data_IF_120531624684
#
_entry.id   IF_120531624684
#
_cell.length_a   1.000
_cell.length_b   1.000
_cell.length_c   1.000
_cell.angle_alpha   90.00
_cell.angle_beta   90.00
_cell.angle_gamma   90.00
#
_symmetry.space_group_name_H-M   'P 1'
#
loop_
_entity.id
_entity.type
_entity.pdbx_description
1 polymer ?
#
# COMPACT_ATOMS: atom_id res chain seq x y z
N UNK A 1 -8.44 -3.68 10.67
CA UNK A 1 -6.81 -4.09 10.36
C UNK A 1 -5.70 -3.44 11.13
N UNK A 2 -5.74 -3.86 12.39
CA UNK A 2 -3.78 -3.20 12.70
C UNK A 2 -2.56 -4.00 12.19
N UNK A 3 -1.96 -2.74 11.75
CA UNK A 3 -0.27 -2.85 11.02
C UNK A 3 0.35 -2.89 11.69
N UNK A 4 1.25 -4.24 11.33
CA UNK A 4 2.28 -4.69 11.89
C UNK A 4 3.07 -4.23 12.30
N UNK A 5 4.14 -3.95 12.94
CA UNK A 5 5.78 -3.55 12.85
C UNK A 5 6.51 -4.59 12.90
N UNK A 6 7.74 -4.06 11.92
CA UNK A 6 8.47 -4.56 10.83
C UNK A 6 9.45 -5.00 11.90
N UNK A 7 10.11 -3.87 12.58
CA UNK A 7 11.49 -3.84 13.21
C UNK A 7 10.70 -3.44 14.53
N UNK A 8 11.66 -3.76 16.30
CA UNK A 8 11.45 -3.80 16.76
C UNK A 8 11.14 -2.41 17.58
N UNK A 9 10.06 -1.88 17.95
CA UNK A 9 9.77 -0.41 18.73
C UNK A 9 10.01 -0.46 19.77
N UNK A 10 10.41 0.92 20.45
CA UNK A 10 10.34 1.18 21.74
C UNK A 10 8.94 1.29 22.39
N UNK A 11 8.40 0.43 23.46
CA UNK A 11 7.28 0.58 23.86
C UNK A 11 6.54 1.71 24.01
N UNK A 12 6.95 2.93 24.86
CA UNK A 12 6.57 4.17 24.69
C UNK A 12 6.29 4.59 23.16
N UNK A 13 6.76 4.24 22.31
CA UNK A 13 6.22 4.85 20.83
C UNK A 13 5.64 3.72 20.07
N UNK A 14 5.27 2.78 20.38
CA UNK A 14 3.94 1.98 19.94
C UNK A 14 2.72 2.44 19.98
N UNK A 15 2.11 3.50 20.88
CA UNK A 15 1.13 4.04 21.24
C UNK A 15 1.08 5.01 20.58
N UNK A 16 1.79 5.77 20.48
CA UNK A 16 2.20 7.00 19.26
C UNK A 16 2.13 6.84 18.33
N UNK A 17 2.17 6.36 17.66
CA UNK A 17 2.15 5.26 16.13
C UNK A 17 1.25 4.77 15.83
N UNK A 18 0.30 3.85 16.65
CA UNK A 18 -0.92 3.73 16.32
C UNK A 18 -1.87 4.79 16.36
N UNK A 19 -1.47 5.72 17.05
CA UNK A 19 -2.60 6.82 17.46
C UNK A 19 -2.22 7.99 16.15
N UNK A 20 -1.19 8.01 15.66
CA UNK A 20 -0.76 8.43 14.33
C UNK A 20 -1.55 7.50 13.00
N UNK A 21 -1.20 6.83 13.20
CA UNK A 21 -1.77 5.69 12.02
C UNK A 21 -3.59 6.01 12.17
N UNK A 22 -4.17 5.91 13.37
CA UNK A 22 -5.52 5.86 13.25
C UNK A 22 -5.55 7.36 12.70
N UNK A 23 -5.06 8.29 13.02
CA UNK A 23 -5.54 9.56 12.45
C UNK A 23 -5.37 9.95 11.00
N UNK A 24 -4.31 9.47 10.69
CA UNK A 24 -3.83 8.96 9.09
C UNK A 24 -4.96 8.08 8.76
N UNK A 25 -5.47 7.83 9.10
CA UNK A 25 -6.83 6.43 8.56
C UNK A 25 -7.37 7.72 8.73
N UNK A 26 -8.33 8.35 9.58
CA UNK A 26 -9.63 9.33 9.80
C UNK A 26 -9.08 10.40 8.98
N UNK A 27 -7.74 10.96 8.41
CA UNK A 27 -7.28 11.99 7.62
C UNK A 27 -8.57 11.42 5.98
N UNK A 28 -8.45 10.26 5.71
CA UNK A 28 -8.82 9.93 4.45
C UNK A 28 -9.79 9.58 4.16
N UNK A 29 -10.81 9.05 5.36
CA UNK A 29 -11.96 8.69 5.43
C UNK A 29 -13.04 9.59 5.93
N UNK A 30 -12.22 10.70 6.52
CA UNK A 30 -13.29 12.14 6.03
C UNK A 30 -13.13 12.49 4.97
N UNK A 31 -12.76 12.12 3.77
CA UNK A 31 -12.88 13.20 2.81
C UNK A 31 -12.96 12.25 1.34
N UNK A 32 -13.58 10.62 2.08
CA UNK A 32 -14.29 9.65 1.10
C UNK A 32 -13.47 9.08 0.63
N UNK A 33 -12.09 8.63 1.30
CA UNK A 33 -11.28 8.20 -0.02
C UNK A 33 -10.76 7.22 0.68
N UNK A 34 -11.07 5.58 -0.03
CA UNK A 34 -10.68 4.69 -0.01
C UNK A 34 -9.23 4.26 0.29
N UNK A 35 -8.94 4.76 1.11
CA UNK A 35 -7.22 4.87 1.68
C UNK A 35 -7.28 3.59 2.65
N UNK A 36 -6.35 2.41 2.68
CA UNK A 36 -5.96 1.94 3.11
C UNK A 36 -4.57 1.84 3.59
N UNK A 37 -4.38 1.43 5.01
CA UNK A 37 -2.72 1.52 5.46
C UNK A 37 -2.21 0.12 5.18
N UNK A 38 -1.08 0.07 4.52
CA UNK A 38 -0.23 -1.28 4.39
C UNK A 38 1.00 -1.45 4.58
N UNK A 39 1.51 -2.74 4.96
CA UNK A 39 2.84 -2.72 5.27
C UNK A 39 3.13 -2.51 7.09
N UNK A 40 4.17 -1.53 7.00
CA UNK A 40 4.92 -1.69 8.82
C UNK A 40 4.22 -0.18 9.36
N UNK A 41 3.78 -0.64 10.44
CA UNK A 41 3.45 0.28 11.13
C UNK A 41 4.06 1.55 11.56
N UNK A 42 5.47 1.47 11.53
CA UNK A 42 6.02 2.69 11.53
C UNK A 42 6.02 3.90 10.24
N UNK A 43 6.04 3.08 8.90
CA UNK A 43 6.39 3.59 7.58
C UNK A 43 4.99 3.20 7.04
N UNK A 44 4.03 3.42 7.08
CA UNK A 44 2.57 2.39 6.63
C UNK A 44 3.04 2.96 5.00
N UNK A 45 2.48 2.05 3.82
CA UNK A 45 2.22 2.76 2.41
C UNK A 45 0.55 2.99 2.57
N UNK A 46 0.36 4.07 1.97
CA UNK A 46 -1.15 4.35 1.78
C UNK A 46 -1.47 3.84 0.39
N UNK A 47 -2.75 3.28 0.40
CA UNK A 47 -2.88 2.32 -0.61
C UNK A 47 -4.30 3.03 -1.02
N UNK A 48 -4.74 3.34 -1.95
CA UNK A 48 -5.32 4.16 -2.41
C UNK A 48 -6.43 3.01 -3.54
N UNK A 49 -7.99 2.35 -3.29
CA UNK A 49 -8.91 1.51 -4.24
C UNK A 49 -8.15 0.08 -3.89
N UNK A 50 -6.92 -0.19 -2.98
CA UNK A 50 -6.07 -1.37 -3.16
C UNK A 50 -5.35 -2.07 -4.11
N UNK A 51 -4.91 -0.95 -4.99
CA UNK A 51 -4.02 -1.33 -6.31
C UNK A 51 -3.72 0.31 -6.53
N UNK A 52 -3.47 1.46 -6.15
CA UNK A 52 -2.41 2.68 -6.20
C UNK A 52 -1.59 2.95 -4.88
N UNK A 53 -0.58 2.81 -4.68
CA UNK A 53 0.17 3.78 -3.87
C UNK A 53 0.47 5.47 -3.87
N UNK A 54 -0.15 5.33 -2.92
CA UNK A 54 0.30 7.29 -2.88
C UNK A 54 1.61 7.78 -2.71
N UNK A 55 2.19 8.92 -3.72
CA UNK A 55 3.47 9.88 -3.63
C UNK A 55 3.26 10.23 -2.41
N UNK A 56 3.08 9.65 -0.73
CA UNK A 56 2.93 9.82 0.61
C UNK A 56 3.65 9.67 1.13
N UNK A 57 4.16 10.16 2.60
CA UNK A 57 4.60 9.65 3.83
C UNK A 57 3.91 10.50 5.02
N UNK A 58 4.17 9.33 5.79
CA UNK A 58 4.10 10.64 7.46
C UNK A 58 4.79 10.82 8.37
N UNK A 59 5.65 11.49 8.51
CA UNK A 59 6.34 11.73 9.58
C UNK A 59 5.99 12.64 10.86
N UNK A 60 6.30 12.20 12.29
CA UNK A 60 5.85 12.51 13.34
C UNK A 60 4.45 13.35 12.98
N UNK A 61 3.05 12.55 12.96
CA UNK A 61 1.58 13.65 12.69
C UNK A 61 2.20 14.75 11.58
N UNK A 62 2.71 14.97 10.58
CA UNK A 62 2.42 15.15 9.46
C UNK A 62 2.43 13.95 8.64
N UNK A 63 1.15 14.32 7.83
CA UNK A 63 1.29 13.59 6.55
C UNK A 63 1.68 14.50 5.41
N UNK A 64 2.38 14.20 4.38
CA UNK A 64 3.58 14.39 3.74
C UNK A 64 3.29 14.23 2.19
N UNK A 65 2.69 15.31 1.41
CA UNK A 65 2.04 14.89 0.21
C UNK A 65 3.35 15.10 -0.87
N UNK A 66 3.63 14.64 -1.84
CA UNK A 66 4.66 14.79 -2.51
C UNK A 66 4.39 14.57 -3.99
N UNK A 67 5.21 15.35 -4.58
CA UNK A 67 5.35 15.90 -6.36
C UNK A 67 5.31 14.40 -7.19
N UNK A 68 6.28 12.94 -6.36
CA UNK A 68 6.31 12.22 -7.31
C UNK A 68 6.83 11.02 -6.13
N UNK A 69 6.58 9.44 -6.21
CA UNK A 69 6.82 8.38 -5.58
C UNK A 69 8.39 8.37 -5.48
N UNK A 70 8.95 7.72 -4.19
CA UNK A 70 10.02 7.45 -3.96
C UNK A 70 11.31 8.48 -4.27
N UNK A 71 10.98 9.63 -3.02
CA UNK A 71 12.19 10.65 -3.02
C UNK A 71 11.48 11.74 -3.85
N UNK A 72 10.44 11.97 -3.98
CA UNK A 72 9.56 13.21 -4.28
C UNK A 72 9.75 14.56 -3.64
N UNK A 73 9.90 15.72 -4.17
CA UNK A 73 10.08 16.73 -3.28
C UNK A 73 8.54 17.59 -2.12
N UNK A 74 8.07 17.44 -1.20
CA UNK A 74 7.04 17.90 -0.14
C UNK A 74 6.47 19.32 -0.75
N UNK A 75 5.03 18.83 -1.47
CA UNK A 75 4.06 20.03 -1.82
C UNK A 75 3.14 20.25 -0.72
N UNK A 76 2.76 19.35 -0.06
CA UNK A 76 2.01 19.83 0.70
C UNK A 76 2.21 19.18 1.82
N UNK A 77 1.63 19.61 3.14
CA UNK A 77 1.78 19.39 4.84
C UNK A 77 -0.11 19.11 5.50
N UNK A 78 0.02 18.04 5.76
CA UNK A 78 -1.09 18.12 6.81
C UNK A 78 -1.12 17.81 7.49
N UNK A 79 -1.20 18.19 9.06
CA UNK A 79 -1.20 18.25 10.57
C UNK A 79 -1.85 16.72 10.69
N UNK A 80 -1.55 16.07 11.41
CA UNK A 80 -2.70 14.57 11.86
C UNK A 80 -2.85 15.18 13.13
N UNK A 81 -4.12 15.79 13.75
CA UNK A 81 -4.40 16.45 14.39
C UNK A 81 -6.35 15.30 14.53
N UNK A 82 -6.78 15.83 16.04
CA UNK A 82 -7.97 15.20 16.42
C UNK A 82 -8.89 15.76 15.48
N UNK A 83 -8.77 16.95 15.09
CA UNK A 83 -9.49 17.91 14.04
C UNK A 83 -8.84 17.68 12.69
N UNK A 84 -10.00 16.96 11.74
CA UNK A 84 -9.48 16.45 10.46
C UNK A 84 -9.24 18.16 9.77
N UNK A 85 -7.62 18.18 9.65
CA UNK A 85 -7.69 19.56 8.24
C UNK A 85 -7.95 19.06 6.78
N UNK A 86 -8.14 20.19 6.02
CA UNK A 86 -8.16 20.50 4.57
C UNK A 86 -9.18 19.10 3.81
N UNK A 87 -9.59 19.51 2.91
CA UNK A 87 -11.03 19.48 2.25
C UNK A 87 -10.89 17.83 1.12
N UNK A 88 -11.58 17.23 0.80
CA UNK A 88 -11.23 16.18 -0.17
C UNK A 88 -10.35 16.74 -1.84
N UNK A 89 -11.45 18.06 -2.43
CA UNK A 89 -10.86 18.63 -3.32
C UNK A 89 -8.98 18.83 -3.35
N UNK A 90 -8.81 19.53 -2.22
CA UNK A 90 -7.61 19.47 -1.90
C UNK A 90 -6.44 18.39 -2.29
N UNK A 91 -7.13 17.35 -1.35
CA UNK A 91 -6.12 16.14 -1.75
C UNK A 91 -6.47 15.65 -3.28
N UNK A 92 -7.64 15.33 -3.86
CA UNK A 92 -7.97 15.45 -5.09
C UNK A 92 -7.46 16.25 -6.23
N UNK A 93 -7.12 17.36 -5.73
CA UNK A 93 -6.10 17.89 -6.86
C UNK A 93 -4.86 17.94 -6.63
N UNK A 94 -4.09 17.49 -5.38
CA UNK A 94 -2.97 17.00 -5.55
C UNK A 94 -2.66 15.76 -6.47
N UNK A 95 -3.67 14.93 -6.01
CA UNK A 95 -3.54 12.79 -6.55
C UNK A 95 -3.64 13.50 -8.26
N UNK A 96 -4.21 14.74 -8.74
CA UNK A 96 -4.74 14.84 -10.14
C UNK A 96 -3.48 15.24 -11.19
N UNK A 97 -3.08 16.22 -10.43
CA UNK A 97 -1.16 16.66 -10.44
C UNK A 97 -0.04 16.36 -10.39
N UNK A 98 0.16 15.18 -9.71
CA UNK A 98 1.36 14.93 -9.48
C UNK A 98 0.91 12.84 -9.74
N UNK A 99 2.12 12.45 -9.79
CA UNK A 99 1.97 10.88 -10.67
C UNK A 99 2.17 9.65 -8.62
N UNK A 100 1.13 9.04 -9.02
CA UNK A 100 1.01 7.72 -8.31
C UNK A 100 2.06 6.59 -8.49
N UNK A 101 1.89 5.73 -7.68
CA UNK A 101 2.49 4.40 -8.21
C UNK A 101 1.83 3.44 -7.97
N UNK A 102 1.24 2.62 -9.59
CA UNK A 102 0.68 1.43 -9.66
C UNK A 102 1.34 0.15 -8.91
N UNK A 103 0.37 -0.34 -8.50
CA UNK A 103 0.73 -1.72 -6.93
C UNK A 103 -0.02 -3.31 -7.70
N UNK A 104 0.74 -3.75 -8.11
CA UNK A 104 0.84 -5.25 -8.46
C UNK A 104 0.36 -6.60 -7.05
N UNK A 105 0.01 -7.29 -7.15
CA UNK A 105 0.01 -8.52 -6.42
C UNK A 105 -0.34 -10.19 -7.41
N UNK A 106 0.11 -11.00 -6.39
CA UNK A 106 0.38 -12.21 -7.05
C UNK A 106 -0.93 -12.83 -6.41
N UNK A 107 -1.45 -13.44 -7.54
CA UNK A 107 -3.27 -14.06 -7.29
C UNK A 107 -3.45 -15.30 -7.50
N UNK A 108 -3.72 -16.20 -6.84
CA UNK A 108 -3.76 -17.58 -7.08
C UNK A 108 -4.61 -17.77 -8.24
N UNK A 109 -4.53 -18.63 -9.36
CA UNK A 109 -5.46 -18.68 -10.76
C UNK A 109 -7.16 -18.74 -10.79
N UNK A 110 -8.04 -17.95 -10.93
CA UNK A 110 -9.15 -18.30 -11.14
C UNK A 110 -10.04 -18.49 -9.51
N UNK A 111 -9.48 -17.67 -8.59
CA UNK A 111 -9.60 -17.34 -7.32
C UNK A 111 -10.14 -15.99 -6.52
N UNK A 112 -10.06 -15.72 -5.55
CA UNK A 112 -9.80 -14.13 -5.10
C UNK A 112 -8.66 -14.01 -4.14
N UNK A 113 -7.95 -15.13 -4.04
CA UNK A 113 -6.48 -15.62 -3.25
C UNK A 113 -5.22 -14.12 -3.51
N UNK A 114 -4.73 -13.68 -2.94
CA UNK A 114 -3.61 -13.05 -2.91
C UNK A 114 -2.31 -14.06 -2.04
N UNK A 115 -1.45 -13.95 -2.78
CA UNK A 115 0.05 -14.00 -1.92
C UNK A 115 0.36 -12.92 -0.60
N UNK A 116 0.14 -13.70 0.32
CA UNK A 116 0.49 -13.27 1.43
C UNK A 116 2.27 -13.47 2.29
N UNK A 117 2.54 -14.66 1.69
CA UNK A 117 3.81 -15.08 2.17
C UNK A 117 4.43 -16.26 1.84
N UNK A 118 5.11 -17.00 2.89
CA UNK A 118 5.16 -18.12 3.03
C UNK A 118 5.09 -18.46 4.13
N UNK A 119 5.07 -20.07 3.82
CA UNK A 119 5.52 -20.75 5.71
C UNK A 119 5.91 -22.00 5.15
N UNK A 120 6.67 -23.13 6.32
CA UNK A 120 7.12 -23.95 5.97
C UNK A 120 6.38 -25.60 6.64
N UNK A 121 6.57 -26.52 6.06
CA UNK A 121 6.14 -27.81 6.33
C UNK A 121 6.77 -28.48 7.76
N UNK A 122 8.31 -27.79 7.90
CA UNK A 122 8.51 -28.11 9.18
C UNK A 122 9.56 -26.60 9.33
N UNK A 123 8.97 -25.82 10.41
CA UNK A 123 9.31 -24.48 11.06
C UNK A 123 9.82 -24.52 11.57
N UNK A 124 11.40 -25.65 12.38
CA UNK A 124 11.77 -25.26 13.18
C UNK A 124 13.55 -25.48 12.06
N UNK A 125 13.28 -26.47 11.25
CA UNK A 125 14.68 -26.07 10.33
C UNK A 125 13.85 -25.63 9.36
N UNK A 126 12.76 -25.11 8.81
CA UNK A 126 12.71 -23.68 7.62
C UNK A 126 12.92 -24.91 6.53
N UNK A 127 12.37 -26.36 6.50
CA UNK A 127 12.02 -27.36 5.21
C UNK A 127 11.11 -27.43 4.75
N UNK A 128 10.50 -27.50 3.43
CA UNK A 128 9.65 -27.28 2.61
C UNK A 128 8.67 -25.79 2.40
N UNK A 129 9.11 -25.11 1.89
CA UNK A 129 8.57 -23.93 2.10
C UNK A 129 7.48 -24.22 0.85
N UNK A 130 6.69 -23.65 1.65
CA UNK A 130 5.62 -23.05 0.58
C UNK A 130 4.37 -21.58 0.27
N UNK A 131 3.63 -21.38 -0.46
CA UNK A 131 3.43 -20.11 -0.50
C UNK A 131 2.27 -19.74 0.49
N UNK A 132 1.39 -18.94 0.70
CA UNK A 132 0.35 -18.67 1.86
C UNK A 132 -0.75 -18.01 0.84
N UNK A 133 -2.12 -18.00 0.43
CA UNK A 133 -3.23 -17.39 -0.21
C UNK A 133 -3.98 -16.75 0.85
N UNK A 134 -4.09 -15.44 0.75
CA UNK A 134 -5.40 -14.89 1.46
C UNK A 134 -6.19 -14.19 0.50
N UNK A 135 -7.42 -13.74 1.18
CA UNK A 135 -8.28 -12.26 0.70
C UNK A 135 -7.60 -10.67 1.33
N UNK A 136 -6.92 -10.84 2.34
CA UNK A 136 -6.29 -10.45 2.91
C UNK A 136 -5.00 -9.95 3.37
N UNK A 137 -4.22 -8.81 3.77
CA UNK A 137 -2.95 -9.03 4.34
C UNK A 137 -1.94 -9.50 3.40
N UNK A 138 -2.42 -9.41 1.71
CA UNK A 138 -1.47 -9.66 0.81
C UNK A 138 -0.03 -9.04 0.51
N UNK A 139 0.60 -9.48 0.00
CA UNK A 139 2.01 -8.72 -0.10
C UNK A 139 1.79 -7.95 -1.56
N UNK A 140 2.19 -6.49 -1.44
CA UNK A 140 2.31 -5.47 -2.56
C UNK A 140 3.68 -5.36 -3.10
N UNK A 141 3.29 -5.37 -4.33
CA UNK A 141 4.75 -5.19 -5.19
C UNK A 141 4.54 -3.57 -5.65
N UNK A 142 5.64 -2.86 -5.79
CA UNK A 142 5.84 -1.37 -6.38
C UNK A 142 6.63 -1.43 -7.61
N UNK A 143 7.41 -2.59 -7.89
CA UNK A 143 7.52 -2.74 -9.00
C UNK A 143 7.30 -3.93 -10.15
N UNK A 144 6.96 -3.82 -11.01
CA UNK A 144 6.65 -4.93 -11.73
C UNK A 144 7.06 -6.30 -12.49
N UNK A 145 8.45 -6.26 -12.53
CA UNK A 145 9.13 -6.91 -12.63
C UNK A 145 9.85 -7.79 -11.04
N UNK A 146 9.25 -7.28 -9.95
CA UNK A 146 9.59 -7.97 -8.61
C UNK A 146 8.67 -8.50 -8.46
N UNK A 147 6.89 -7.95 -9.26
CA UNK A 147 5.99 -9.29 -8.84
C UNK A 147 6.24 -10.57 -9.67
N UNK A 148 7.12 -9.83 -11.07
CA UNK A 148 7.45 -11.23 -12.02
C UNK A 148 8.70 -12.09 -11.73
N UNK A 149 9.59 -11.62 -10.78
CA UNK A 149 10.52 -12.53 -10.23
C UNK A 149 9.40 -13.24 -9.59
N UNK A 150 8.74 -13.16 -8.46
CA UNK A 150 7.68 -13.57 -7.86
C UNK A 150 6.63 -14.94 -8.56
N UNK A 151 6.25 -14.37 -9.70
CA UNK A 151 5.12 -15.17 -10.42
C UNK A 151 6.43 -16.10 -10.99
N UNK A 152 7.41 -16.08 -11.73
CA UNK A 152 8.19 -17.09 -12.16
C UNK A 152 8.72 -18.19 -10.96
N UNK A 153 9.33 -17.95 -10.07
CA UNK A 153 9.56 -18.73 -8.83
C UNK A 153 8.52 -20.02 -8.20
N UNK A 154 7.17 -18.84 -8.54
CA UNK A 154 6.07 -19.70 -7.69
C UNK A 154 5.54 -20.75 -8.75
N UNK A 155 5.66 -20.17 -10.45
CA UNK A 155 5.41 -21.06 -11.77
C UNK A 155 6.18 -22.50 -11.60
N UNK A 156 7.50 -22.35 -11.03
CA UNK A 156 8.48 -22.76 -11.65
C UNK A 156 8.48 -24.02 -9.93
N UNK A 157 7.79 -23.56 -9.48
CA UNK A 157 7.81 -24.53 -7.74
C UNK A 157 5.74 -25.38 -8.26
N UNK A 158 5.11 -24.72 -9.29
CA UNK A 158 4.61 -25.86 -9.35
C UNK A 158 2.63 -24.76 -9.75
N UNK A 159 2.89 -23.72 -8.70
CA UNK A 159 1.59 -23.26 -8.24
C UNK A 159 1.42 -22.28 -9.91
N UNK A 160 -0.39 -22.25 -9.89
CA UNK A 160 -1.00 -21.88 -11.13
C UNK A 160 -1.33 -20.06 -10.49
N UNK A 161 -0.26 -19.40 -10.28
CA UNK A 161 -0.25 -17.72 -10.50
C UNK A 161 -0.80 -17.01 -11.63
N UNK A 162 -1.02 -15.55 -10.87
CA UNK A 162 -1.03 -15.03 -11.96
C UNK A 162 -0.93 -13.42 -11.66
N UNK A 163 -0.38 -11.90 -11.97
CA UNK A 163 0.09 -10.61 -11.71
C UNK A 163 -1.21 -10.46 -11.55
N UNK A 164 -2.00 -10.09 -10.62
CA UNK A 164 -3.27 -9.05 -10.32
C UNK A 164 -2.58 -7.50 -11.07
N UNK A 165 -2.88 -6.84 -12.32
CA UNK A 165 -2.97 -5.41 -12.49
C UNK A 165 -3.84 -4.54 -11.67
N UNK A 166 -3.37 -3.67 -11.70
CA UNK A 166 -3.80 -2.65 -11.19
C UNK A 166 -5.18 -1.92 -11.65
N UNK A 167 -6.35 -1.99 -11.12
CA UNK A 167 -7.43 -1.60 -11.74
C UNK A 167 -7.65 -0.01 -11.86
N UNK A 168 -7.21 0.85 -12.55
CA UNK A 168 -6.51 2.13 -12.71
C UNK A 168 -7.84 2.81 -13.42
N UNK A 169 -9.15 2.13 -13.82
CA UNK A 169 -10.06 2.93 -14.24
C UNK A 169 -11.36 3.07 -12.89
N UNK A 170 -10.93 1.61 -12.07
CA UNK A 170 -11.58 1.82 -11.03
C UNK A 170 -11.11 3.06 -9.70
N UNK A 171 -9.83 3.77 -9.94
CA UNK A 171 -9.14 4.57 -9.13
C UNK A 171 -9.52 5.76 -9.92
N UNK A 172 -9.74 6.22 -11.36
CA UNK A 172 -10.33 7.00 -11.86
C UNK A 172 -11.68 7.45 -11.68
N UNK A 173 -12.41 6.57 -11.50
CA UNK A 173 -13.85 6.39 -10.80
C UNK A 173 -14.19 7.12 -9.75
N UNK A 174 -13.36 7.21 -8.71
CA UNK A 174 -12.81 7.10 -7.59
C UNK A 174 -12.57 8.86 -7.19
N UNK A 175 -11.82 8.91 -7.97
CA UNK A 175 -10.82 10.54 -7.91
C UNK A 175 -10.35 11.42 -9.24
N UNK A 176 -10.97 10.97 -10.27
CA UNK A 176 -10.94 11.82 -11.62
C UNK A 176 -9.46 11.32 -12.05
N UNK A 177 -9.08 12.10 -13.15
CA UNK A 177 -8.01 11.36 -14.08
C UNK A 177 -6.78 11.74 -12.90
N UNK A 178 -6.37 10.85 -12.85
CA UNK A 178 -4.89 10.68 -12.21
C UNK A 178 -3.54 10.31 -13.30
N UNK A 179 -2.28 10.58 -12.79
CA UNK A 179 -1.23 9.93 -13.50
C UNK A 179 -0.86 8.99 -12.57
N UNK A 180 -0.14 8.25 -13.55
CA UNK A 180 0.88 6.89 -13.01
C UNK A 180 2.14 6.71 -13.25
N UNK A 181 3.04 6.69 -12.44
CA UNK A 181 4.36 6.36 -12.96
C UNK A 181 4.57 5.16 -13.75
N UNK A 182 6.12 5.29 -15.01
CA UNK A 182 6.05 4.39 -15.34
C UNK A 182 4.80 3.24 -16.24
N UNK A 183 3.71 4.22 -16.23
CA UNK A 183 2.87 4.32 -17.25
C UNK A 183 2.99 5.35 -18.00
N UNK A 184 3.61 5.97 -19.03
CA UNK A 184 3.49 6.76 -19.80
C UNK A 184 2.58 6.81 -21.33
N UNK A 185 1.91 7.51 -21.58
CA UNK A 185 0.82 6.98 -22.84
C UNK A 185 1.31 6.58 -24.16
#
# INVERSE_FOLDING_TARGET
>A
MQLKFKNPVRPDLTSTIQKRNRRLQAFFNAKNLDVRLHGDAQNPLMVLCGCVGLSAYVHNFDLRMLDKPNQGEVMRIFKLTEIVQGTREEVVEWLQQYPQMPLYRIQHAGSKLFLCGFNFVDREQKLGRYPVFAREDYHIYKQREAAEDILNMLKEDGYEVEITEPDLELVKSHVGPITFVGLED
#
